data_IF_987881386509
#
_entry.id   IF_987881386509
#
_cell.length_a   1.000
_cell.length_b   1.000
_cell.length_c   1.000
_cell.angle_alpha   90.00
_cell.angle_beta   90.00
_cell.angle_gamma   90.00
#
_symmetry.space_group_name_H-M   'P 1'
#
loop_
_entity.id
_entity.type
_entity.pdbx_description
1 polymer ?
#
# COMPACT_ATOMS: atom_id res chain seq x y z
N UNK A 1 59.16 28.11 -31.13
CA UNK A 1 59.13 27.91 -32.71
C UNK A 1 57.83 27.92 -33.22
N UNK A 2 57.49 28.41 -33.72
CA UNK A 2 57.36 28.94 -34.96
C UNK A 2 57.11 28.05 -35.98
N UNK A 3 55.86 27.61 -36.73
CA UNK A 3 55.27 29.06 -37.78
C UNK A 3 54.68 27.57 -38.76
N UNK A 4 54.05 27.82 -39.75
CA UNK A 4 53.32 29.32 -40.06
C UNK A 4 52.29 27.86 -41.17
N UNK A 5 51.09 28.91 -41.84
CA UNK A 5 50.47 29.04 -42.77
C UNK A 5 51.04 29.09 -44.07
N UNK A 6 50.38 28.54 -45.05
CA UNK A 6 49.17 29.48 -45.74
C UNK A 6 48.19 28.34 -46.71
N UNK A 7 47.12 29.68 -47.05
CA UNK A 7 46.64 30.37 -48.04
C UNK A 7 46.75 29.28 -49.08
N UNK A 8 45.51 29.36 -50.22
CA UNK A 8 44.25 30.44 -50.70
C UNK A 8 43.87 29.48 -52.01
N UNK A 9 42.53 30.54 -52.25
CA UNK A 9 41.64 30.59 -53.26
C UNK A 9 41.30 29.23 -54.36
N UNK A 10 40.13 29.49 -54.58
CA UNK A 10 39.05 28.86 -55.48
C UNK A 10 37.48 29.23 -55.97
N UNK A 11 36.88 30.39 -55.79
CA UNK A 11 35.48 30.81 -55.94
C UNK A 11 34.77 30.06 -57.12
N UNK A 12 34.02 29.49 -57.28
CA UNK A 12 32.89 29.61 -58.65
C UNK A 12 31.50 29.53 -58.48
N UNK A 13 30.73 30.99 -58.16
CA UNK A 13 29.42 30.82 -58.22
C UNK A 13 28.71 30.27 -59.17
N UNK A 14 27.30 29.42 -59.05
CA UNK A 14 26.30 29.46 -60.56
C UNK A 14 25.28 28.96 -59.51
N UNK A 15 24.01 29.67 -59.88
CA UNK A 15 22.50 29.96 -58.92
C UNK A 15 22.05 28.46 -59.38
N UNK A 16 21.18 27.83 -58.35
CA UNK A 16 19.93 26.74 -58.82
C UNK A 16 18.82 27.13 -58.03
N UNK A 17 17.72 27.34 -58.40
CA UNK A 17 16.54 27.94 -58.34
C UNK A 17 15.90 26.91 -56.88
N UNK A 18 15.42 27.83 -56.15
CA UNK A 18 14.23 27.24 -54.89
C UNK A 18 13.12 26.08 -55.56
N UNK A 19 13.20 25.12 -55.01
CA UNK A 19 11.50 24.46 -54.66
C UNK A 19 11.26 23.70 -53.41
N UNK A 20 11.02 24.68 -52.51
CA UNK A 20 10.06 24.39 -51.27
C UNK A 20 9.26 23.12 -51.37
N UNK A 21 9.76 21.82 -51.14
CA UNK A 21 9.18 21.07 -50.17
C UNK A 21 8.92 21.34 -48.92
N UNK A 22 7.90 21.72 -48.56
CA UNK A 22 7.59 22.00 -46.82
C UNK A 22 7.06 20.47 -46.74
N UNK A 23 8.08 19.18 -46.09
CA UNK A 23 7.81 17.87 -45.40
C UNK A 23 7.19 18.42 -43.95
N UNK A 24 5.90 18.35 -44.06
CA UNK A 24 5.06 18.58 -42.56
C UNK A 24 5.39 16.86 -42.43
N UNK A 25 6.65 16.82 -41.31
CA UNK A 25 6.31 15.04 -40.39
C UNK A 25 5.69 15.85 -39.58
N UNK A 26 4.08 14.70 -40.00
CA UNK A 26 3.29 14.68 -38.64
C UNK A 26 3.94 13.39 -37.95
N UNK A 27 4.31 13.91 -36.53
CA UNK A 27 4.68 12.84 -35.63
C UNK A 27 3.26 13.07 -35.03
N UNK A 28 2.50 11.07 -35.69
CA UNK A 28 1.68 10.36 -35.02
C UNK A 28 1.87 9.86 -33.66
N UNK A 29 1.40 10.82 -32.85
CA UNK A 29 1.43 10.43 -31.44
C UNK A 29 0.87 8.88 -31.18
N UNK A 30 1.56 7.87 -31.42
CA UNK A 30 1.20 6.73 -31.31
C UNK A 30 0.69 6.86 -29.54
N UNK A 31 -0.38 6.64 -29.25
CA UNK A 31 -0.67 6.74 -27.69
C UNK A 31 -1.18 5.34 -27.88
N UNK A 32 0.14 4.32 -27.69
CA UNK A 32 -0.43 3.13 -26.66
C UNK A 32 -1.37 2.87 -25.95
N UNK A 33 -2.53 3.44 -26.13
CA UNK A 33 -3.35 2.19 -25.16
C UNK A 33 -2.94 0.90 -24.75
N UNK A 34 -2.38 0.58 -24.02
CA UNK A 34 -1.96 -0.48 -23.11
C UNK A 34 -3.59 -0.89 -23.54
N UNK A 35 -3.72 -2.15 -23.94
CA UNK A 35 -4.82 -3.34 -24.31
C UNK A 35 -4.91 -3.85 -22.51
N UNK A 36 -5.93 -3.15 -22.20
CA UNK A 36 -6.37 -3.44 -20.77
C UNK A 36 -6.99 -4.75 -20.81
N UNK A 37 -5.60 -6.08 -20.65
CA UNK A 37 -6.57 -7.29 -20.95
C UNK A 37 -7.72 -7.49 -19.86
N UNK A 38 -9.00 -7.86 -20.55
CA UNK A 38 -10.06 -8.52 -19.37
C UNK A 38 -9.39 -9.88 -18.79
N UNK A 39 -9.39 -9.62 -17.23
CA UNK A 39 -9.12 -10.69 -16.48
C UNK A 39 -10.41 -11.04 -15.50
N UNK A 40 -11.16 -12.24 -15.80
CA UNK A 40 -12.42 -12.15 -15.32
C UNK A 40 -12.52 -14.19 -14.83
N UNK A 41 -12.87 -14.56 -13.53
CA UNK A 41 -12.48 -15.45 -13.08
C UNK A 41 -14.47 -15.86 -12.70
N UNK A 42 -15.23 -16.78 -13.64
CA UNK A 42 -16.51 -16.70 -13.19
C UNK A 42 -17.00 -16.69 -12.17
N UNK A 43 -16.84 -17.64 -11.17
CA UNK A 43 -16.70 -17.63 -9.65
C UNK A 43 -17.04 -16.17 -8.96
N UNK A 44 -15.80 -15.56 -9.57
CA UNK A 44 -16.28 -14.24 -9.05
C UNK A 44 -17.03 -13.32 -9.49
N UNK A 45 -18.69 -13.35 -8.75
CA UNK A 45 -19.64 -12.99 -8.76
C UNK A 45 -20.07 -11.78 -8.55
N UNK A 46 -19.09 -11.22 -7.69
CA UNK A 46 -19.44 -9.79 -7.03
C UNK A 46 -18.40 -9.09 -8.30
N UNK A 47 -17.68 -9.32 -9.34
CA UNK A 47 -16.96 -8.09 -10.44
C UNK A 47 -17.87 -8.17 -11.57
N UNK A 48 -17.80 -7.19 -12.58
CA UNK A 48 -17.67 -6.50 -13.47
C UNK A 48 -16.83 -6.12 -13.65
N UNK A 49 -16.63 -6.08 -15.18
CA UNK A 49 -15.54 -5.14 -16.25
C UNK A 49 -13.71 -4.81 -15.51
N UNK A 50 -13.22 -6.51 -14.82
CA UNK A 50 -12.34 -6.78 -14.53
C UNK A 50 -11.48 -6.07 -15.44
N UNK A 51 -10.17 -5.30 -14.60
CA UNK A 51 -8.94 -4.72 -15.77
C UNK A 51 -7.79 -4.52 -14.83
N UNK A 52 -6.60 -5.20 -15.35
CA UNK A 52 -5.43 -4.76 -14.49
C UNK A 52 -4.73 -3.79 -15.27
N UNK A 53 -4.24 -2.77 -14.14
CA UNK A 53 -3.78 -1.66 -13.87
C UNK A 53 -1.91 -1.55 -13.91
N UNK A 54 -1.65 -2.63 -13.49
CA UNK A 54 -0.13 -3.04 -13.41
C UNK A 54 0.33 -3.58 -13.90
N UNK A 55 1.65 -4.21 -14.87
CA UNK A 55 1.90 -5.11 -15.85
C UNK A 55 3.75 -5.49 -15.19
N UNK A 56 3.93 -5.30 -14.45
CA UNK A 56 5.52 -5.93 -13.87
C UNK A 56 5.33 -5.00 -12.45
N UNK A 57 6.66 -5.31 -11.77
CA UNK A 57 7.10 -5.27 -10.67
C UNK A 57 5.82 -5.78 -9.08
N UNK A 58 6.74 -5.64 -8.22
CA UNK A 58 5.55 -6.09 -6.73
C UNK A 58 4.99 -4.63 -6.52
N UNK A 59 3.60 -4.82 -6.81
CA UNK A 59 2.40 -3.70 -7.16
C UNK A 59 1.71 -4.14 -5.44
N UNK A 60 1.30 -3.24 -4.42
CA UNK A 60 0.19 -3.64 -3.11
C UNK A 60 -0.20 -2.35 -2.61
N UNK A 61 -1.33 -2.61 -1.93
CA UNK A 61 -1.97 -1.54 -0.89
C UNK A 61 -2.60 -0.33 -1.85
N UNK A 62 -3.14 -0.55 -2.39
CA UNK A 62 -3.70 0.25 -3.74
C UNK A 62 -5.12 1.42 -2.75
N UNK A 63 -5.14 2.15 -2.85
CA UNK A 63 -6.22 3.10 -2.17
C UNK A 63 -6.72 4.02 -2.99
N UNK A 64 -8.02 4.37 -3.33
CA UNK A 64 -8.85 5.14 -4.13
C UNK A 64 -8.15 6.68 -3.16
N UNK A 65 -8.45 7.36 -4.16
CA UNK A 65 -8.65 9.18 -3.81
C UNK A 65 -9.66 9.52 -2.81
N UNK A 66 -10.56 10.54 -2.52
CA UNK A 66 -11.75 10.88 -2.41
C UNK A 66 -12.75 11.08 -3.49
N UNK A 67 -12.26 11.39 -4.24
CA UNK A 67 -12.55 11.92 -5.39
C UNK A 67 -13.33 10.93 -6.40
N UNK A 68 -12.81 9.65 -5.87
CA UNK A 68 -12.67 8.54 -6.65
C UNK A 68 -11.82 8.45 -7.72
N UNK A 69 -11.19 9.29 -8.31
CA UNK A 69 -10.46 9.54 -9.71
C UNK A 69 -9.38 8.77 -10.16
N UNK A 70 -8.49 8.99 -8.21
CA UNK A 70 -7.07 8.35 -8.58
C UNK A 70 -7.11 7.10 -7.66
N UNK A 71 -5.62 6.75 -7.75
CA UNK A 71 -5.11 5.59 -6.88
C UNK A 71 -3.64 5.95 -5.78
N UNK A 72 -3.69 5.70 -5.18
CA UNK A 72 -2.24 5.74 -4.17
C UNK A 72 -2.01 4.37 -4.44
N UNK A 73 -0.42 3.83 -4.45
CA UNK A 73 -0.20 2.36 -4.70
C UNK A 73 1.42 2.22 -4.01
N UNK A 74 1.85 1.37 -3.30
CA UNK A 74 3.64 1.13 -2.94
C UNK A 74 4.04 0.25 -3.84
N UNK A 75 4.82 0.21 -4.65
CA UNK A 75 5.32 -0.30 -5.55
C UNK A 75 7.21 -0.37 -5.62
N UNK A 76 8.02 -1.35 -5.71
CA UNK A 76 9.12 -2.19 -6.11
C UNK A 76 9.24 -2.13 -7.24
N UNK A 77 9.23 -0.73 -8.51
CA UNK A 77 9.70 -0.72 -9.99
C UNK A 77 11.03 0.01 -9.96
N UNK A 78 10.90 0.19 -11.70
CA UNK A 78 11.31 1.20 -12.35
C UNK A 78 13.30 1.21 -11.64
N UNK A 79 13.85 -0.06 -10.99
CA UNK A 79 15.27 -0.40 -10.36
C UNK A 79 15.15 -0.26 -9.22
N UNK A 80 14.36 0.38 -8.19
CA UNK A 80 14.31 0.79 -6.80
C UNK A 80 14.28 -0.85 -6.21
N UNK A 81 15.23 -0.57 -4.88
CA UNK A 81 15.67 -1.68 -4.28
C UNK A 81 14.38 -1.90 -2.89
N UNK A 82 13.94 -0.80 -3.18
CA UNK A 82 12.50 -1.03 -1.93
C UNK A 82 11.35 -0.32 -2.38
N UNK A 83 10.04 -1.05 -1.77
CA UNK A 83 8.69 0.03 -2.19
C UNK A 83 9.18 1.57 -2.00
N UNK A 84 8.33 1.70 -3.33
CA UNK A 84 8.17 3.62 -3.20
C UNK A 84 6.58 3.73 -3.44
N UNK A 85 6.14 5.17 -2.92
CA UNK A 85 4.89 5.48 -3.11
C UNK A 85 4.33 5.64 -4.64
N UNK A 86 3.55 5.46 -5.37
CA UNK A 86 3.55 6.20 -6.52
C UNK A 86 1.58 6.63 -6.20
N UNK A 87 1.11 7.42 -7.18
CA UNK A 87 0.05 8.16 -7.60
C UNK A 87 -0.37 7.60 -8.95
N UNK A 88 -1.90 6.79 -9.27
CA UNK A 88 -2.12 6.97 -10.46
C UNK A 88 -3.55 6.99 -10.77
N UNK A 89 -3.97 7.30 -12.15
CA UNK A 89 -5.33 7.08 -12.41
C UNK A 89 -6.21 6.06 -12.10
N UNK A 90 -7.66 5.64 -11.77
CA UNK A 90 -7.91 4.71 -12.04
C UNK A 90 -8.32 3.80 -13.04
N UNK A 91 -7.37 4.28 -14.08
CA UNK A 91 -7.25 4.02 -15.60
C UNK A 91 -6.19 3.18 -15.73
N UNK A 92 -5.15 3.51 -14.86
CA UNK A 92 -3.83 3.01 -14.88
C UNK A 92 -2.94 4.07 -15.24
N UNK A 93 -3.61 5.01 -15.90
CA UNK A 93 -2.95 6.07 -16.47
C UNK A 93 -2.01 7.40 -15.69
N UNK A 94 -1.11 7.88 -16.02
CA UNK A 94 -0.10 8.70 -15.14
C UNK A 94 0.08 8.73 -14.11
N UNK A 95 1.29 7.30 -13.92
CA UNK A 95 1.80 6.58 -13.04
C UNK A 95 3.19 7.59 -12.65
N UNK A 96 3.32 7.92 -11.54
CA UNK A 96 4.07 9.19 -10.79
C UNK A 96 4.54 8.94 -9.58
N UNK A 97 5.71 8.47 -9.18
CA UNK A 97 6.16 8.52 -8.19
C UNK A 97 6.03 9.95 -6.67
N UNK A 98 6.07 9.65 -5.61
CA UNK A 98 5.64 10.80 -4.86
C UNK A 98 6.20 10.63 -3.25
N UNK A 99 6.75 9.17 -3.10
CA UNK A 99 8.35 9.59 -2.19
C UNK A 99 9.74 9.80 -2.97
N UNK A 100 10.54 10.08 -1.80
CA UNK A 100 11.90 10.67 -2.32
C UNK A 100 12.66 9.75 -3.06
N UNK A 101 12.18 7.90 -2.82
CA UNK A 101 13.11 7.44 -4.11
C UNK A 101 14.02 6.47 -3.08
N UNK A 102 14.28 6.79 -2.01
CA UNK A 102 15.33 6.49 -1.02
C UNK A 102 14.53 5.77 0.45
N UNK A 103 15.14 4.68 0.74
CA UNK A 103 14.46 3.98 1.98
C UNK A 103 13.41 3.13 1.43
N UNK A 104 12.21 2.80 2.56
CA UNK A 104 11.33 2.01 2.09
C UNK A 104 10.48 2.75 2.18
N UNK A 105 9.10 2.57 1.97
CA UNK A 105 7.67 2.99 2.15
C UNK A 105 6.45 2.30 2.00
N UNK A 106 5.69 2.34 3.02
CA UNK A 106 4.31 1.62 2.76
C UNK A 106 3.05 2.56 3.22
N UNK A 107 2.37 1.83 3.07
CA UNK A 107 0.58 2.09 3.02
C UNK A 107 0.10 3.33 3.26
N UNK A 108 0.80 3.82 1.53
CA UNK A 108 0.13 5.35 1.43
C UNK A 108 -1.54 5.30 1.06
N UNK A 109 -2.07 6.66 1.62
CA UNK A 109 -3.41 7.34 1.57
C UNK A 109 -3.47 8.33 0.90
N UNK A 110 -4.90 8.67 0.56
CA UNK A 110 -5.28 10.41 -0.10
C UNK A 110 -5.53 10.78 1.61
N UNK A 111 -5.19 12.47 1.82
CA UNK A 111 -5.63 13.09 2.57
C UNK A 111 -6.24 13.46 2.69
N UNK A 112 -7.59 14.26 3.04
CA UNK A 112 -8.83 15.30 2.75
C UNK A 112 -8.53 16.21 1.65
N UNK A 113 -9.49 15.92 1.11
CA UNK A 113 -9.33 16.84 -0.42
C UNK A 113 -8.77 16.20 -1.21
N UNK A 114 -7.93 15.38 -0.97
CA UNK A 114 -6.66 14.60 -2.04
C UNK A 114 -5.76 16.11 -2.39
N UNK A 115 -4.92 16.44 -1.52
CA UNK A 115 -4.62 17.47 -1.45
C UNK A 115 -2.90 16.77 -1.23
N UNK A 116 -3.11 16.13 -0.39
CA UNK A 116 -1.81 15.42 -0.28
C UNK A 116 -2.03 13.85 0.05
N UNK A 117 -0.57 13.49 -0.31
CA UNK A 117 -0.68 11.61 0.12
C UNK A 117 0.22 11.52 1.17
N UNK A 118 -0.16 10.95 2.20
CA UNK A 118 0.01 10.15 3.69
C UNK A 118 0.51 8.84 3.74
N UNK A 119 1.96 8.70 3.69
CA UNK A 119 2.52 7.24 3.88
C UNK A 119 3.96 7.35 4.74
N UNK A 120 3.94 6.14 5.34
CA UNK A 120 5.45 5.51 6.34
C UNK A 120 6.41 5.56 5.55
N UNK A 121 7.74 6.11 6.05
CA UNK A 121 9.42 5.63 5.47
C UNK A 121 9.90 5.62 6.41
N UNK A 122 11.01 4.84 5.91
CA UNK A 122 12.30 4.52 6.53
C UNK A 122 13.76 5.88 6.33
N UNK A 123 12.89 6.28 5.21
CA UNK A 123 14.27 7.39 4.59
C UNK A 123 15.03 8.45 5.64
N UNK A 124 14.04 8.89 6.97
CA UNK A 124 14.52 9.74 7.73
C UNK A 124 15.27 9.22 8.78
N UNK A 125 15.12 7.78 9.07
CA UNK A 125 16.47 7.45 9.97
C UNK A 125 17.56 7.03 8.84
N UNK A 126 17.26 6.20 8.08
CA UNK A 126 18.32 5.74 7.12
C UNK A 126 18.07 5.69 5.40
N UNK A 127 18.73 6.42 4.65
CA UNK A 127 18.36 6.81 3.02
C UNK A 127 18.45 5.33 2.38
N UNK A 128 19.10 4.29 2.93
CA UNK A 128 19.47 2.89 2.24
C UNK A 128 18.27 1.82 2.79
N UNK A 129 18.01 0.77 1.89
CA UNK A 129 16.63 -0.20 1.72
C UNK A 129 17.47 -0.66 2.73
N UNK A 130 15.99 -0.69 4.20
CA UNK A 130 16.42 -1.81 5.18
C UNK A 130 16.67 -3.07 4.50
N UNK A 131 18.04 -4.17 4.98
CA UNK A 131 17.75 -5.46 4.96
C UNK A 131 16.16 -6.00 5.67
N UNK A 132 16.32 -6.84 4.11
CA UNK A 132 15.60 -8.01 4.40
C UNK A 132 15.64 -8.40 5.58
N UNK A 133 14.89 -9.58 6.45
CA UNK A 133 14.84 -10.16 7.36
C UNK A 133 15.54 -11.45 6.86
N UNK A 134 16.22 -12.24 8.11
CA UNK A 134 16.33 -13.77 7.77
C UNK A 134 14.88 -14.47 7.90
N UNK A 135 15.06 -15.31 7.00
CA UNK A 135 13.58 -16.18 6.96
C UNK A 135 14.23 -17.95 7.17
N UNK A 136 15.08 -17.81 8.00
CA UNK A 136 15.88 -19.65 8.00
C UNK A 136 14.85 -20.06 8.80
N UNK A 137 13.95 -19.37 9.87
CA UNK A 137 12.73 -19.76 10.74
C UNK A 137 11.86 -19.43 10.59
N UNK A 138 11.45 -19.30 9.12
CA UNK A 138 10.10 -18.88 8.49
C UNK A 138 9.73 -17.31 8.84
N UNK A 139 8.64 -17.28 8.42
CA UNK A 139 8.02 -16.41 7.82
C UNK A 139 7.98 -15.40 8.92
N UNK A 140 8.56 -13.80 8.77
CA UNK A 140 8.36 -13.22 9.79
C UNK A 140 8.11 -11.73 8.56
N UNK A 141 7.31 -10.45 9.56
CA UNK A 141 7.73 -9.01 8.69
C UNK A 141 8.41 -8.39 9.31
N UNK A 142 8.88 -7.33 9.23
CA UNK A 142 10.19 -6.48 10.13
C UNK A 142 9.43 -4.99 10.43
N UNK A 143 9.14 -4.75 11.41
CA UNK A 143 8.64 -3.74 11.99
C UNK A 143 10.00 -2.44 12.28
N UNK A 144 10.20 -2.21 11.24
CA UNK A 144 11.46 -1.41 11.09
C UNK A 144 11.31 0.13 12.05
N UNK A 145 12.50 0.06 13.18
CA UNK A 145 12.32 1.23 13.95
C UNK A 145 13.23 2.82 13.41
N UNK A 146 12.77 2.96 12.10
CA UNK A 146 12.94 3.82 11.20
C UNK A 146 11.91 4.44 10.79
N UNK A 147 10.92 3.70 10.98
CA UNK A 147 9.32 4.12 9.88
C UNK A 147 9.13 5.41 10.63
N UNK A 148 8.81 6.32 9.80
CA UNK A 148 8.27 7.54 10.04
C UNK A 148 7.03 7.78 9.48
N UNK A 149 5.56 8.59 10.04
CA UNK A 149 4.61 9.08 9.42
C UNK A 149 5.04 10.15 8.21
N UNK A 150 4.86 10.52 7.37
CA UNK A 150 4.75 11.76 6.39
C UNK A 150 3.50 12.03 5.41
N UNK A 151 3.79 12.78 5.11
CA UNK A 151 2.77 13.43 3.81
C UNK A 151 3.58 14.30 2.98
N UNK A 152 2.62 14.16 1.42
CA UNK A 152 3.47 14.79 0.14
C UNK A 152 2.37 15.21 -0.58
N UNK A 153 2.72 16.25 -1.25
CA UNK A 153 1.83 16.89 -2.23
C UNK A 153 1.67 15.74 -3.51
N UNK A 154 0.43 15.46 -4.23
CA UNK A 154 0.45 14.37 -5.19
C UNK A 154 1.40 14.33 -6.29
N UNK A 155 2.23 15.68 -6.56
CA UNK A 155 3.13 15.82 -7.66
C UNK A 155 4.72 15.77 -7.24
N UNK A 156 5.08 14.72 -5.82
CA UNK A 156 5.79 14.66 -5.09
C UNK A 156 7.02 15.72 -4.45
N UNK A 157 6.12 17.12 -4.52
CA UNK A 157 6.86 17.84 -4.04
C UNK A 157 6.17 17.78 -2.32
N UNK A 158 6.95 19.35 -1.88
CA UNK A 158 6.31 19.70 -0.17
C UNK A 158 5.91 18.58 0.46
N UNK A 159 7.40 17.30 0.53
CA UNK A 159 7.54 15.92 1.57
C UNK A 159 7.36 16.74 2.59
N UNK A 160 7.15 16.25 3.82
CA UNK A 160 7.06 16.84 5.14
C UNK A 160 6.73 15.86 5.95
N UNK A 161 7.43 15.33 7.73
CA UNK A 161 7.39 14.51 8.14
C UNK A 161 5.87 15.12 9.07
N UNK A 162 5.39 14.09 9.37
CA UNK A 162 4.07 14.26 10.25
C UNK A 162 4.46 13.99 11.46
N UNK A 163 4.73 12.55 11.90
CA UNK A 163 4.94 12.14 13.00
C UNK A 163 5.54 10.85 13.02
N UNK A 164 6.75 11.36 14.09
CA UNK A 164 7.31 12.10 15.00
C UNK A 164 7.67 13.40 14.05
N UNK A 165 7.59 14.71 14.43
CA UNK A 165 7.93 15.42 13.80
C UNK A 165 9.40 15.42 13.51
N UNK A 166 10.03 15.62 15.03
CA UNK A 166 11.50 15.90 14.82
C UNK A 166 12.34 14.79 15.36
N UNK A 167 13.24 14.44 14.66
CA UNK A 167 13.93 13.73 15.62
C UNK A 167 15.35 13.97 14.61
N UNK A 168 16.33 13.64 15.87
CA UNK A 168 18.18 13.81 14.79
C UNK A 168 18.02 13.00 13.90
N UNK A 169 19.13 13.25 12.81
CA UNK A 169 19.29 12.12 11.67
C UNK A 169 20.21 11.18 12.37
N UNK A 170 19.31 9.74 12.15
CA UNK A 170 19.80 8.24 12.68
C UNK A 170 19.27 7.69 14.38
N UNK A 171 18.23 8.81 14.43
CA UNK A 171 17.48 8.43 15.59
C UNK A 171 16.62 7.71 15.28
N UNK A 172 16.20 6.87 16.39
CA UNK A 172 15.29 5.54 15.94
C UNK A 172 13.59 6.32 16.28
N UNK A 173 12.92 6.15 15.46
CA UNK A 173 11.35 6.77 15.52
C UNK A 173 10.74 5.94 16.38
N UNK A 174 10.88 4.55 16.28
CA UNK A 174 10.33 3.58 16.77
C UNK A 174 9.12 3.02 15.13
N UNK A 175 8.52 1.82 15.37
CA UNK A 175 7.64 1.91 14.76
C UNK A 175 6.50 2.66 14.59
N UNK A 176 6.11 3.62 13.58
CA UNK A 176 4.98 4.40 13.03
C UNK A 176 4.90 3.98 11.66
N UNK A 177 3.71 3.45 11.57
CA UNK A 177 3.40 3.15 9.90
C UNK A 177 1.77 2.51 9.93
N UNK A 178 1.26 2.23 8.59
CA UNK A 178 -0.45 1.51 8.41
C UNK A 178 -0.96 2.82 8.91
N UNK A 179 -1.21 4.11 8.35
CA UNK A 179 -1.45 5.25 8.71
C UNK A 179 -2.76 5.17 7.70
N UNK A 180 -4.06 5.72 8.37
CA UNK A 180 -5.09 5.90 7.58
C UNK A 180 -5.86 7.19 8.19
N UNK A 181 -6.44 7.64 7.56
CA UNK A 181 -6.59 9.60 7.81
C UNK A 181 -8.90 8.84 8.20
N UNK A 182 -9.28 9.42 9.41
CA UNK A 182 -10.63 9.39 9.46
C UNK A 182 -11.21 9.84 8.20
N UNK A 183 -12.80 9.61 8.01
CA UNK A 183 -13.44 9.98 7.03
C UNK A 183 -13.79 11.25 7.27
N UNK A 184 -13.87 12.40 8.26
CA UNK A 184 -13.88 13.60 8.46
C UNK A 184 -12.60 14.37 7.99
N UNK A 185 -11.89 13.80 8.16
CA UNK A 185 -10.19 14.06 8.05
C UNK A 185 -9.54 15.15 9.60
N UNK A 186 -10.09 14.78 10.58
CA UNK A 186 -9.77 15.19 11.54
C UNK A 186 -8.61 14.11 12.29
N UNK A 187 -8.71 12.92 12.27
CA UNK A 187 -7.32 12.50 12.82
C UNK A 187 -7.21 10.93 11.93
N UNK A 188 -5.91 10.37 12.47
CA UNK A 188 -5.28 9.74 11.81
C UNK A 188 -5.11 8.45 12.88
N UNK A 189 -5.58 7.43 12.75
CA UNK A 189 -5.05 5.66 13.13
C UNK A 189 -3.63 5.64 12.53
N UNK A 190 -3.27 4.56 13.33
CA UNK A 190 -1.82 4.04 12.97
C UNK A 190 -1.74 3.11 14.13
N UNK A 191 -0.38 2.09 13.51
CA UNK A 191 0.36 1.23 14.39
C UNK A 191 1.87 1.67 15.27
N UNK A 192 1.89 1.64 15.86
CA UNK A 192 3.01 1.87 16.67
C UNK A 192 3.86 1.19 17.62
N UNK A 193 4.74 0.95 18.43
CA UNK A 193 5.59 0.00 19.52
C UNK A 193 6.00 1.43 20.33
N UNK A 194 5.34 2.24 20.50
CA UNK A 194 5.70 3.32 21.27
C UNK A 194 5.50 3.45 22.74
N UNK A 195 4.61 2.00 22.90
CA UNK A 195 3.89 1.70 23.92
C UNK A 195 4.67 0.72 25.28
N UNK A 196 5.99 0.02 24.31
CA UNK A 196 6.55 -1.11 24.12
C UNK A 196 5.75 -2.16 23.50
N UNK A 197 4.89 -2.12 23.07
CA UNK A 197 4.48 -3.20 22.22
C UNK A 197 3.85 -2.60 21.05
N UNK A 198 3.22 -3.44 19.94
CA UNK A 198 2.70 -3.12 18.98
C UNK A 198 0.85 -3.11 18.79
N UNK A 199 0.58 -1.78 19.19
CA UNK A 199 -0.63 -1.10 19.04
C UNK A 199 -1.19 -0.47 18.31
N UNK A 200 -2.61 -0.21 18.14
CA UNK A 200 -2.99 0.85 17.45
C UNK A 200 -3.21 2.41 18.08
N UNK A 201 -3.01 3.07 17.38
CA UNK A 201 -2.63 4.36 18.12
C UNK A 201 -3.73 5.74 17.21
N UNK A 202 -4.14 6.35 17.61
CA UNK A 202 -4.51 7.57 17.06
C UNK A 202 -4.24 9.17 17.54
N UNK A 203 -3.89 10.19 16.31
CA UNK A 203 -3.97 11.03 16.51
C UNK A 203 -4.21 12.40 15.71
N UNK A 204 -4.28 13.06 15.91
CA UNK A 204 -4.49 14.37 15.31
C UNK A 204 -4.43 14.32 13.55
N UNK A 205 -4.97 15.18 12.85
CA UNK A 205 -4.37 14.92 11.50
C UNK A 205 -3.07 15.93 11.33
N UNK A 206 -2.54 16.62 12.38
CA UNK A 206 -1.78 17.24 11.92
C UNK A 206 -0.37 16.84 12.88
N UNK A 207 -0.71 15.23 13.24
CA UNK A 207 0.14 14.33 13.77
C UNK A 207 0.64 15.11 15.05
N UNK A 208 -0.60 15.61 15.97
CA UNK A 208 -0.26 16.19 17.42
C UNK A 208 -1.25 15.11 18.29
N UNK A 209 -1.09 15.05 19.72
CA UNK A 209 -1.84 14.47 19.91
C UNK A 209 -1.85 12.66 20.30
N UNK A 210 -0.77 12.37 19.80
CA UNK A 210 -0.91 10.77 19.70
C UNK A 210 -1.83 10.42 21.35
N UNK A 211 -2.65 9.43 20.84
CA UNK A 211 -3.87 8.64 21.97
C UNK A 211 -3.01 6.61 21.65
N UNK A 212 -2.91 6.35 22.93
CA UNK A 212 -3.21 4.70 22.12
C UNK A 212 -4.40 3.92 22.25
N UNK A 213 -4.87 3.34 21.65
CA UNK A 213 -5.90 2.44 21.87
C UNK A 213 -6.67 1.29 22.04
N UNK A 214 -5.24 0.32 21.89
CA UNK A 214 -5.21 -0.85 22.30
C UNK A 214 -4.12 -1.01 23.39
N UNK A 215 -4.19 -1.97 23.99
CA UNK A 215 -2.88 -2.58 24.92
C UNK A 215 -3.04 -4.04 25.85
N UNK A 216 -3.82 -4.52 24.37
CA UNK A 216 -3.31 -6.21 25.21
C UNK A 216 -2.20 -6.81 24.43
N UNK A 217 -1.26 -7.66 25.13
CA UNK A 217 -0.24 -7.96 24.84
C UNK A 217 -0.33 -8.43 23.40
N UNK A 218 0.86 -8.27 22.20
CA UNK A 218 0.37 -8.82 21.12
C UNK A 218 0.90 -7.78 20.30
N UNK A 219 0.50 -8.18 18.78
CA UNK A 219 0.65 -7.54 17.63
C UNK A 219 -0.93 -6.96 17.32
N UNK A 220 -1.19 -5.78 17.45
CA UNK A 220 -2.54 -5.03 17.01
C UNK A 220 -1.58 -4.09 15.59
N UNK A 221 -2.61 -4.10 14.38
CA UNK A 221 -1.82 -3.44 13.24
C UNK A 221 -2.78 -3.61 12.36
N UNK A 222 -2.49 -2.97 10.91
CA UNK A 222 -3.26 -2.34 10.05
C UNK A 222 -4.90 -2.05 10.31
N UNK A 223 -4.72 -0.68 10.89
CA UNK A 223 -6.37 -0.60 11.43
C UNK A 223 -6.79 0.68 9.99
N UNK A 224 -7.80 0.50 10.06
CA UNK A 224 -8.91 0.87 9.20
C UNK A 224 -10.31 1.49 9.59
N UNK A 225 -10.67 2.96 9.28
CA UNK A 225 -11.70 3.63 9.67
C UNK A 225 -13.28 3.11 9.10
N UNK A 226 -14.06 3.06 10.03
CA UNK A 226 -15.44 3.00 8.88
C UNK A 226 -15.77 4.07 8.40
N UNK A 227 -16.71 3.74 6.84
CA UNK A 227 -17.02 4.72 6.68
C UNK A 227 -17.78 5.93 7.23
N UNK A 228 -18.43 5.53 8.58
CA UNK A 228 -19.05 6.70 9.32
C UNK A 228 -18.09 7.04 10.64
N UNK A 229 -16.82 6.71 10.49
CA UNK A 229 -15.77 7.33 11.50
C UNK A 229 -16.24 6.56 12.65
N UNK A 230 -17.20 6.11 12.70
CA UNK A 230 -17.54 5.55 14.40
C UNK A 230 -16.64 4.32 14.79
N UNK A 231 -15.85 3.57 13.73
CA UNK A 231 -15.30 2.68 14.50
C UNK A 231 -14.11 1.92 13.19
N UNK A 232 -12.91 1.46 14.26
CA UNK A 232 -11.95 1.16 13.73
C UNK A 232 -11.79 -0.67 13.30
N UNK A 233 -11.40 -1.11 12.43
CA UNK A 233 -11.07 -2.21 12.17
C UNK A 233 -9.25 -2.38 12.16
N UNK A 234 -8.64 -3.74 12.35
CA UNK A 234 -7.73 -4.02 12.85
C UNK A 234 -7.54 -5.45 12.45
N UNK A 235 -6.04 -6.53 12.13
CA UNK A 235 -5.89 -7.77 12.20
C UNK A 235 -4.76 -7.79 13.61
N UNK A 236 -4.78 -8.99 14.51
CA UNK A 236 -4.16 -8.94 15.46
C UNK A 236 -3.52 -10.50 15.78
N UNK A 237 -2.87 -10.36 16.27
CA UNK A 237 -1.84 -11.52 16.87
C UNK A 237 -2.09 -11.51 18.80
N UNK A 238 -2.93 -12.57 19.25
CA UNK A 238 -2.62 -12.04 20.82
C UNK A 238 -1.94 -13.26 21.33
N UNK A 239 -0.72 -13.49 22.04
CA UNK A 239 -0.18 -14.45 22.29
C UNK A 239 -0.80 -15.09 23.50
N UNK A 240 -0.71 -16.19 24.06
CA UNK A 240 -1.94 -16.95 25.40
C UNK A 240 -0.71 -17.78 26.12
N UNK A 241 -0.16 -18.43 25.13
CA UNK A 241 0.48 -19.38 26.09
C UNK A 241 2.20 -18.87 26.54
N UNK A 242 2.54 -19.52 27.70
CA UNK A 242 3.92 -19.03 27.63
C UNK A 242 5.32 -19.13 26.79
N UNK A 243 5.02 -19.93 25.92
CA UNK A 243 5.57 -20.17 24.91
C UNK A 243 5.63 -19.24 23.76
N UNK A 244 4.29 -18.88 23.03
CA UNK A 244 3.96 -17.81 22.28
C UNK A 244 4.65 -16.26 22.76
N UNK A 245 3.93 -16.21 23.91
CA UNK A 245 5.04 -15.18 24.62
C UNK A 245 6.08 -14.79 24.70
N UNK A 246 6.75 -15.77 25.01
CA UNK A 246 8.77 -15.90 24.78
C UNK A 246 8.86 -15.48 23.70
N UNK A 247 8.12 -16.13 22.22
CA UNK A 247 8.50 -16.04 21.14
C UNK A 247 8.07 -14.70 20.53
N UNK A 248 6.78 -14.13 20.91
CA UNK A 248 6.87 -12.98 20.69
C UNK A 248 7.14 -12.06 20.69
N UNK A 249 7.68 -11.87 22.37
CA UNK A 249 8.63 -10.43 22.71
C UNK A 249 9.72 -11.31 22.24
N UNK A 250 10.65 -12.10 21.99
CA UNK A 250 11.82 -12.47 21.02
C UNK A 250 12.21 -11.83 20.14
N UNK A 251 11.22 -12.01 19.06
CA UNK A 251 10.89 -11.49 17.66
C UNK A 251 10.88 -9.90 17.97
N UNK A 252 9.93 -9.30 18.64
CA UNK A 252 9.66 -7.62 18.89
C UNK A 252 10.77 -7.38 19.40
N UNK A 253 11.78 -7.60 19.83
CA UNK A 253 12.92 -7.32 20.42
C UNK A 253 14.10 -7.00 19.43
N UNK A 254 13.95 -8.16 18.22
CA UNK A 254 14.43 -7.99 16.84
C UNK A 254 14.15 -7.04 15.87
N UNK A 255 12.35 -6.18 16.24
CA UNK A 255 12.39 -5.56 15.15
C UNK A 255 11.50 -6.52 13.98
N UNK A 256 10.81 -8.03 14.98
CA UNK A 256 10.25 -8.62 14.03
C UNK A 256 8.78 -9.07 14.56
N UNK A 257 7.78 -9.76 13.83
CA UNK A 257 6.44 -10.20 14.11
C UNK A 257 6.79 -11.07 13.49
N UNK A 258 5.85 -12.36 13.81
CA UNK A 258 5.22 -14.02 12.99
C UNK A 258 3.79 -13.25 12.33
N UNK A 259 3.46 -13.16 11.32
CA UNK A 259 1.68 -13.10 11.04
C UNK A 259 1.35 -14.41 10.50
N UNK A 260 1.91 -15.67 10.87
CA UNK A 260 1.32 -16.69 10.27
C UNK A 260 -0.20 -16.97 10.61
N UNK A 261 -0.65 -16.46 11.69
CA UNK A 261 -1.95 -16.53 12.53
C UNK A 261 -2.14 -15.05 12.92
N UNK A 262 -3.29 -14.75 12.15
CA UNK A 262 -4.26 -13.25 12.08
C UNK A 262 -5.27 -13.24 12.77
N UNK A 263 -6.08 -13.04 13.60
CA UNK A 263 -7.50 -12.72 13.79
C UNK A 263 -8.02 -11.00 13.53
N UNK A 264 -9.38 -10.85 12.89
CA UNK A 264 -9.76 -9.67 12.68
C UNK A 264 -10.15 -9.18 13.67
N UNK A 265 -10.38 -7.85 14.06
CA UNK A 265 -11.16 -7.29 15.01
C UNK A 265 -11.46 -5.83 14.65
N UNK A 266 -12.37 -5.33 15.81
CA UNK A 266 -13.08 -3.90 15.52
C UNK A 266 -13.38 -3.72 17.03
N UNK A 267 -13.34 -2.11 16.57
CA UNK A 267 -13.48 -1.60 18.17
C UNK A 267 -14.32 -0.36 17.49
N UNK A 268 -14.55 0.36 19.01
CA UNK A 268 -15.30 2.02 18.64
C UNK A 268 -14.08 3.29 18.74
N UNK A 269 -14.19 4.31 17.82
CA UNK A 269 -13.43 5.24 17.32
C UNK A 269 -12.44 5.44 18.16
N UNK A 270 -13.00 5.27 19.48
CA UNK A 270 -12.18 5.71 21.01
C UNK A 270 -11.35 4.68 21.55
N UNK A 271 -11.29 3.91 20.64
CA UNK A 271 -11.02 2.46 21.73
C UNK A 271 -11.44 1.75 22.58
N UNK A 272 -12.49 2.01 22.76
CA UNK A 272 -13.53 1.47 24.12
C UNK A 272 -13.85 -0.38 22.55
N UNK A 273 -14.95 -1.01 23.67
CA UNK A 273 -15.56 -2.35 22.85
C UNK A 273 -15.08 -3.45 22.05
N UNK A 274 -14.26 -3.64 22.31
CA UNK A 274 -13.45 -4.45 21.24
C UNK A 274 -13.90 -5.49 21.19
N UNK A 275 -13.69 -6.14 19.99
CA UNK A 275 -14.53 -7.29 19.48
C UNK A 275 -13.68 -7.87 18.28
N UNK A 276 -13.70 -9.10 18.53
CA UNK A 276 -13.22 -10.09 17.50
C UNK A 276 -13.90 -10.33 16.47
N UNK A 277 -13.76 -10.70 15.20
CA UNK A 277 -14.47 -11.24 14.31
C UNK A 277 -14.09 -12.50 13.67
N UNK A 278 -13.15 -12.80 13.67
CA UNK A 278 -12.90 -14.16 13.53
C UNK A 278 -11.94 -14.72 14.33
N UNK A 279 -11.68 -16.40 14.04
CA UNK A 279 -11.57 -16.84 15.10
C UNK A 279 -10.26 -17.96 14.67
N UNK A 280 -8.97 -17.07 13.85
CA UNK A 280 -8.44 -17.61 12.57
C UNK A 280 -7.49 -18.42 13.05
N UNK A 281 -6.73 -18.09 14.44
CA UNK A 281 -5.71 -18.29 15.09
C UNK A 281 -5.72 -20.19 15.73
N UNK A 282 -6.75 -20.11 16.18
CA UNK A 282 -6.94 -21.47 16.43
C UNK A 282 -7.22 -22.61 15.07
N UNK A 283 -7.01 -22.57 13.80
CA UNK A 283 -7.34 -23.35 12.66
C UNK A 283 -5.73 -22.93 12.44
N UNK A 284 -4.58 -22.15 12.58
CA UNK A 284 -3.72 -21.40 11.69
C UNK A 284 -3.68 -20.84 10.85
N UNK A 285 -4.95 -20.30 10.57
CA UNK A 285 -5.56 -18.94 9.39
C UNK A 285 -4.85 -17.84 9.52
N UNK A 286 -4.26 -17.32 8.97
CA UNK A 286 -3.96 -15.42 8.95
C UNK A 286 -4.88 -15.15 7.74
N UNK A 287 -5.93 -13.51 9.10
CA UNK A 287 -6.58 -12.63 7.82
C UNK A 287 -6.12 -11.51 7.85
N UNK A 288 -5.93 -10.63 6.89
CA UNK A 288 -5.11 -9.81 7.31
C UNK A 288 -5.31 -8.65 6.43
N UNK A 289 -5.40 -7.32 6.28
CA UNK A 289 -5.37 -6.02 5.60
C UNK A 289 -7.20 -5.97 5.34
N UNK A 290 -7.60 -5.97 6.20
CA UNK A 290 -8.73 -5.78 6.49
C UNK A 290 -9.68 -4.22 6.26
N UNK A 291 -10.21 -4.16 5.80
CA UNK A 291 -11.29 -2.93 5.03
C UNK A 291 -12.62 -3.15 5.14
N UNK A 292 -13.36 -1.69 5.38
CA UNK A 292 -14.70 -1.95 5.61
C UNK A 292 -15.89 -2.28 4.13
N UNK A 293 -16.62 -2.86 3.87
CA UNK A 293 -18.05 -2.46 3.32
C UNK A 293 -18.29 -1.48 2.75
N UNK A 294 -18.72 -0.69 1.94
CA UNK A 294 -19.59 0.25 1.81
C UNK A 294 -20.53 0.82 2.86
N UNK A 295 -21.43 0.03 3.18
CA UNK A 295 -22.37 0.10 3.69
C UNK A 295 -21.75 0.24 5.45
N UNK A 296 -20.59 0.02 5.74
CA UNK A 296 -20.03 -0.33 6.93
C UNK A 296 -20.92 -1.39 7.87
N UNK A 297 -21.32 -2.67 7.40
CA UNK A 297 -21.74 -3.53 8.18
C UNK A 297 -20.90 -4.53 7.86
N UNK A 298 -19.98 -4.78 7.68
CA UNK A 298 -18.87 -6.18 6.95
C UNK A 298 -17.46 -5.76 7.11
N UNK A 299 -16.42 -6.54 6.55
CA UNK A 299 -15.21 -6.70 5.88
C UNK A 299 -15.15 -6.75 5.45
N UNK A 300 -13.74 -6.68 4.36
CA UNK A 300 -13.18 -7.82 2.83
C UNK A 300 -11.69 -7.48 3.62
N UNK A 301 -11.48 -8.76 3.50
CA UNK A 301 -10.01 -9.04 3.97
C UNK A 301 -9.32 -10.05 3.22
N UNK A 302 -7.82 -10.23 2.80
CA UNK A 302 -7.49 -11.20 2.96
C UNK A 302 -7.07 -12.21 3.61
N UNK A 303 -6.97 -13.44 2.86
CA UNK A 303 -7.26 -14.58 4.13
C UNK A 303 -6.41 -15.92 3.15
N UNK A 304 -5.78 -16.76 3.86
CA UNK A 304 -5.26 -18.00 3.73
C UNK A 304 -6.54 -19.44 4.24
N UNK A 305 -7.59 -19.21 4.57
CA UNK A 305 -8.39 -20.24 4.79
C UNK A 305 -8.44 -21.71 4.19
N UNK A 306 -8.38 -21.04 2.91
CA UNK A 306 -9.33 -22.92 2.03
C UNK A 306 -7.94 -22.99 1.61
N UNK A 307 -6.45 -22.37 1.56
CA UNK A 307 -5.16 -23.13 1.31
C UNK A 307 -4.72 -24.47 2.26
N UNK A 308 -4.94 -25.76 2.12
CA UNK A 308 -4.28 -26.99 2.96
C UNK A 308 -2.86 -26.45 3.35
N UNK A 309 -2.16 -25.70 2.76
CA UNK A 309 -1.22 -25.16 3.09
C UNK A 309 -0.74 -23.98 3.95
N UNK A 310 -1.97 -23.42 3.80
CA UNK A 310 -1.78 -21.92 4.06
C UNK A 310 -0.50 -20.74 3.58
N UNK A 311 -0.39 -21.35 2.56
CA UNK A 311 0.51 -20.40 1.31
C UNK A 311 -0.03 -19.47 0.23
N UNK A 312 -1.64 -19.65 -0.12
CA UNK A 312 -2.34 -19.23 -0.64
C UNK A 312 -3.54 -18.35 -0.05
N UNK A 313 -3.43 -16.98 -0.77
CA UNK A 313 -4.65 -15.76 -0.23
C UNK A 313 -5.42 -15.37 -1.26
N UNK A 314 -6.97 -15.57 -0.72
CA UNK A 314 -7.56 -15.04 -1.54
C UNK A 314 -8.24 -13.86 -0.63
N UNK A 315 -9.24 -12.57 -1.23
CA UNK A 315 -10.04 -12.00 -0.74
C UNK A 315 -11.54 -12.70 -0.07
N UNK A 316 -12.00 -12.25 1.05
CA UNK A 316 -13.02 -12.49 1.54
C UNK A 316 -13.80 -11.33 1.87
N UNK A 317 -15.15 -11.76 2.11
CA UNK A 317 -15.96 -11.08 3.05
C UNK A 317 -16.69 -11.38 4.04
N UNK A 318 -17.12 -10.70 5.42
CA UNK A 318 -17.66 -11.33 5.89
C UNK A 318 -18.20 -10.31 7.05
N UNK A 319 -19.04 -10.69 7.96
CA UNK A 319 -20.10 -9.92 8.79
C UNK A 319 -19.62 -9.52 9.69
N UNK A 320 -19.74 -8.15 10.22
CA UNK A 320 -19.37 -8.45 11.88
C UNK A 320 -19.79 -8.99 12.85
N UNK A 321 -20.49 -9.68 13.06
CA UNK A 321 -20.95 -10.50 13.74
C UNK A 321 -19.96 -12.06 13.48
N UNK A 322 -19.46 -11.95 12.91
CA UNK A 322 -18.66 -13.42 12.41
C UNK A 322 -19.15 -14.43 11.54
N UNK A 323 -20.45 -14.07 10.89
CA UNK A 323 -21.17 -14.66 9.86
C UNK A 323 -21.28 -14.47 8.77
N UNK A 324 -21.90 -14.93 7.62
CA UNK A 324 -21.40 -14.56 6.03
C UNK A 324 -20.33 -14.33 5.60
N UNK A 325 -19.65 -15.10 6.29
CA UNK A 325 -17.77 -15.07 5.52
C UNK A 325 -18.19 -16.20 3.84
N UNK A 326 -17.43 -15.42 2.90
CA UNK A 326 -17.93 -15.39 1.45
C UNK A 326 -16.50 -15.50 1.30
N UNK A 327 -16.01 -16.29 0.10
CA UNK A 327 -14.96 -16.09 -0.45
C UNK A 327 -14.81 -15.11 -2.10
N UNK A 328 -13.95 -14.09 -2.34
CA UNK A 328 -14.47 -13.11 -3.69
C UNK A 328 -13.63 -13.04 -4.92
N UNK A 329 -12.29 -13.66 -4.24
CA UNK A 329 -11.79 -13.84 -5.42
C UNK A 329 -10.85 -15.25 -5.36
N UNK A 330 -10.85 -15.65 -6.65
CA UNK A 330 -10.43 -17.30 -7.27
C UNK A 330 -8.82 -17.07 -7.68
N UNK A 331 -8.16 -16.76 -7.18
CA UNK A 331 -6.90 -16.87 -7.84
C UNK A 331 -6.15 -17.86 -7.42
N UNK A 332 -4.64 -17.61 -8.22
CA UNK A 332 -3.64 -19.17 -7.90
C UNK A 332 -2.81 -19.25 -6.83
N UNK A 333 -2.54 -18.11 -6.19
CA UNK A 333 -1.45 -17.91 -5.13
C UNK A 333 -1.70 -16.78 -4.26
N UNK A 334 -2.29 -15.84 -4.83
CA UNK A 334 -2.37 -14.35 -3.71
C UNK A 334 -3.74 -13.38 -4.47
N UNK A 335 -4.72 -13.06 -3.92
CA UNK A 335 -5.22 -11.56 -3.59
C UNK A 335 -4.98 -11.27 -2.45
N UNK A 336 -5.04 -9.87 -2.38
CA UNK A 336 -4.92 -9.11 -1.04
C UNK A 336 -4.87 -7.63 -1.32
N UNK A 337 -4.58 -6.96 -0.10
CA UNK A 337 -5.06 -5.70 0.11
C UNK A 337 -6.54 -4.98 -0.32
N UNK A 338 -7.86 -5.87 -0.09
CA UNK A 338 -8.54 -5.07 -1.14
C UNK A 338 -9.44 -3.83 -0.49
N UNK A 339 -9.91 -3.26 -1.58
CA UNK A 339 -10.70 -1.95 -0.73
C UNK A 339 -10.93 -1.36 -2.04
N UNK A 340 -12.56 -0.48 -1.27
CA UNK A 340 -13.93 0.13 -1.68
C UNK A 340 -13.39 1.65 -2.58
N UNK A 341 -14.00 2.05 -3.77
CA UNK A 341 -13.95 3.09 -4.01
C UNK A 341 -15.02 4.14 -2.70
N UNK A 342 -14.60 5.51 -2.80
CA UNK A 342 -15.44 6.03 -2.01
C UNK A 342 -17.41 6.07 -2.55
N UNK A 343 -17.57 5.44 -3.33
CA UNK A 343 -19.06 5.73 -4.07
C UNK A 343 -19.38 4.13 -3.60
N UNK A 344 -18.30 3.14 -3.34
CA UNK A 344 -18.69 1.72 -3.09
C UNK A 344 -19.06 1.15 -4.53
N UNK A 345 -18.78 1.64 -5.37
CA UNK A 345 -19.20 1.05 -6.81
C UNK A 345 -17.89 0.39 -7.70
N UNK A 346 -16.31 0.78 -7.24
CA UNK A 346 -15.32 0.31 -7.56
C UNK A 346 -15.11 -0.63 -6.69
N UNK A 347 -13.85 -1.16 -6.74
CA UNK A 347 -13.04 -2.74 -6.11
C UNK A 347 -11.98 -2.67 -6.82
N UNK A 348 -10.70 -2.25 -5.57
CA UNK A 348 -9.16 -2.96 -5.97
C UNK A 348 -8.84 -3.60 -5.59
N UNK A 349 -7.96 -4.21 -5.61
CA UNK A 349 -6.90 -5.17 -5.17
C UNK A 349 -5.76 -5.27 -5.75
N UNK A 350 -4.77 -6.17 -4.96
CA UNK A 350 -3.17 -6.78 -5.36
C UNK A 350 -3.78 -8.34 -5.96
N UNK A 351 -3.00 -8.61 -6.84
CA UNK A 351 -2.71 -10.28 -7.26
C UNK A 351 -1.57 -10.27 -8.13
N UNK A 352 -1.52 -11.29 -8.26
CA UNK A 352 -0.36 -11.91 -9.01
C UNK A 352 -0.77 -12.70 -10.15
N UNK A 353 -1.95 -12.45 -10.14
CA UNK A 353 -2.34 -12.98 -11.90
C UNK A 353 -1.90 -12.44 -12.63
N UNK A 354 -1.45 -12.92 -14.02
CA UNK A 354 -0.41 -12.44 -14.88
C UNK A 354 0.91 -11.95 -14.39
N UNK A 355 0.97 -12.06 -13.56
CA UNK A 355 2.53 -12.52 -13.46
C UNK A 355 3.64 -12.94 -14.25
N UNK A 356 4.36 -12.15 -14.82
CA UNK A 356 5.46 -12.13 -15.66
C UNK A 356 7.06 -13.17 -15.02
N UNK A 357 7.16 -12.40 -13.66
CA UNK A 357 8.28 -13.41 -12.67
C UNK A 357 7.44 -13.89 -11.67
N UNK A 358 8.07 -14.40 -10.59
CA UNK A 358 7.34 -15.18 -9.66
C UNK A 358 7.00 -14.42 -8.47
N UNK A 359 7.58 -13.45 -8.38
CA UNK A 359 7.40 -12.55 -7.34
C UNK A 359 6.37 -11.11 -7.74
N UNK A 360 5.97 -10.91 -8.72
CA UNK A 360 4.92 -10.19 -9.58
C UNK A 360 3.73 -10.12 -8.70
N UNK A 361 3.60 -8.72 -8.34
CA UNK A 361 2.32 -8.76 -7.89
C UNK A 361 1.44 -7.20 -8.95
N UNK A 362 0.10 -7.79 -9.51
CA UNK A 362 -0.21 -6.72 -10.32
C UNK A 362 -1.14 -5.91 -9.44
N UNK A 363 -1.85 -4.73 -9.65
CA UNK A 363 -3.11 -3.95 -9.44
C UNK A 363 -4.45 -4.34 -10.15
N UNK A 364 -5.29 -4.79 -9.68
CA UNK A 364 -6.87 -5.22 -10.62
C UNK A 364 -7.69 -4.14 -10.12
N UNK A 365 -8.93 -3.66 -10.93
CA UNK A 365 -9.67 -3.44 -10.59
C UNK A 365 -11.12 -3.79 -10.78
N UNK A 366 -12.88 -3.93 -10.24
CA UNK A 366 -13.23 -4.08 -11.04
C UNK A 366 -14.88 -3.46 -10.90
N UNK A 367 -15.60 -3.06 -11.36
CA UNK A 367 -16.86 -3.11 -10.95
C UNK A 367 -17.64 -3.60 -9.97
N UNK A 368 -18.49 -3.16 -8.79
CA UNK A 368 -18.74 -3.75 -7.90
C UNK A 368 -20.02 -4.39 -7.80
N UNK A 369 -20.56 -5.69 -7.83
CA UNK A 369 -21.92 -6.06 -8.05
C UNK A 369 -22.23 -6.37 -6.60
N UNK A 370 -22.77 -5.89 -5.83
CA UNK A 370 -23.23 -5.98 -4.40
C UNK A 370 -23.65 -7.66 -4.00
#
# INVERSE_FOLDING_TARGET
>A
MVAQFPRRMGRLFLPVSTVGALLIAGVAAFSVRAQIKTVSDPRERHFANVRQLTFAGQNAEAYFSHDGRRLTFQSQRDGYDCDQQFVMGIDGSNVRRVSPGIGRTTCGLWMKKDTRVLFSSTHGGDPACPPKPDFSHGYVWPVYPTYRIYSVKPDGTDLKPLFPRTLKPGEESGYNAESVLSPDGSHIVFTSDRGGDLDIWTMNSDGTKPRQLTRTLGYDGGPWWSPDGTKICFRAYHPETAEEITEYKSLLKRHLIRPTTLDLYYMDADGSHVRRVTNDKKQNIASFAPSWTPNGKGLVFASNRDDPKRRKFEVYKINLDGKGLERITFGDQFDGFPSFSPDGKHFVWASNRNGKEPHDTNLFIAEWIP
#
